data_IF_797286165510
#
_entry.id   IF_797286165510
#
_cell.length_a   1.000
_cell.length_b   1.000
_cell.length_c   1.000
_cell.angle_alpha   90.00
_cell.angle_beta   90.00
_cell.angle_gamma   90.00
#
_symmetry.space_group_name_H-M   'P 1'
#
loop_
_entity.id
_entity.type
_entity.pdbx_description
1 polymer ?
#
# COMPACT_ATOMS: atom_id res chain seq x y z
N UNK A 1 13.26 -10.97 11.39
CA UNK A 1 12.59 -11.98 11.09
C UNK A 1 12.19 -11.42 9.88
N UNK A 2 12.26 -12.27 8.48
CA UNK A 2 11.20 -11.63 7.31
C UNK A 2 10.38 -13.00 7.18
N UNK A 3 8.77 -12.30 6.99
CA UNK A 3 7.54 -13.31 6.72
C UNK A 3 7.84 -13.54 5.31
N UNK A 4 7.41 -14.80 5.02
CA UNK A 4 7.63 -15.41 3.58
C UNK A 4 6.50 -15.87 3.27
N UNK A 5 5.21 -14.62 2.54
CA UNK A 5 4.12 -14.88 2.90
C UNK A 5 3.14 -15.88 1.72
N UNK A 6 4.19 -16.09 0.82
CA UNK A 6 3.78 -17.21 -0.42
C UNK A 6 4.15 -18.20 0.49
N UNK A 7 5.22 -18.70 1.05
CA UNK A 7 5.86 -20.00 1.53
C UNK A 7 4.05 -20.42 2.80
N UNK A 8 4.32 -19.16 4.12
CA UNK A 8 2.74 -19.41 4.62
C UNK A 8 1.36 -19.47 3.76
N UNK A 9 1.06 -19.14 3.08
CA UNK A 9 -0.15 -19.42 2.19
C UNK A 9 -0.05 -20.64 1.68
N UNK A 10 0.79 -21.71 0.46
CA UNK A 10 0.88 -22.76 0.88
C UNK A 10 0.98 -23.93 1.68
N UNK A 11 1.45 -23.53 2.65
CA UNK A 11 1.22 -24.28 3.84
C UNK A 11 -0.11 -24.04 4.21
N UNK A 12 -0.89 -23.00 4.32
CA UNK A 12 -2.12 -22.51 4.56
C UNK A 12 -3.23 -23.34 3.77
N UNK A 13 -2.95 -23.04 2.42
CA UNK A 13 -3.38 -23.76 1.93
C UNK A 13 -3.44 -25.71 1.76
N UNK A 14 -2.16 -26.03 2.04
CA UNK A 14 -2.35 -27.67 2.46
C UNK A 14 -2.77 -28.34 3.62
N UNK A 15 -3.24 -26.94 4.55
CA UNK A 15 -3.68 -27.79 5.63
C UNK A 15 -5.07 -27.71 5.87
N UNK A 16 -5.63 -28.39 6.57
CA UNK A 16 -7.18 -28.62 6.76
C UNK A 16 -7.81 -27.55 7.25
N UNK A 17 -8.93 -26.80 6.03
CA UNK A 17 -9.63 -25.82 6.42
C UNK A 17 -10.86 -25.65 7.65
N UNK A 18 -10.62 -26.25 7.83
CA UNK A 18 -12.15 -26.34 9.22
C UNK A 18 -11.49 -25.80 10.29
N UNK A 19 -12.80 -25.03 11.33
CA UNK A 19 -12.37 -24.28 12.79
C UNK A 19 -11.64 -25.43 13.21
N UNK A 20 -10.72 -24.58 13.72
CA UNK A 20 -9.80 -25.17 15.32
C UNK A 20 -10.04 -24.93 16.44
N UNK A 21 -9.79 -26.26 16.56
CA UNK A 21 -10.28 -26.23 18.31
C UNK A 21 -9.31 -26.15 19.83
N UNK A 22 -9.16 -25.66 20.29
CA UNK A 22 -7.99 -26.00 21.61
C UNK A 22 -8.85 -27.54 22.18
N UNK A 23 -8.01 -28.40 22.22
CA UNK A 23 -8.52 -29.62 23.35
C UNK A 23 -7.63 -29.40 24.45
N UNK A 24 -8.43 -29.34 25.77
CA UNK A 24 -7.86 -29.23 27.29
C UNK A 24 -8.09 -30.51 27.74
N UNK A 25 -6.98 -31.28 27.87
CA UNK A 25 -7.31 -32.58 28.03
C UNK A 25 -7.29 -32.71 29.82
N UNK A 26 -8.48 -33.24 30.95
CA UNK A 26 -8.38 -33.06 32.32
C UNK A 26 -7.51 -34.34 32.36
N UNK A 27 -7.00 -33.63 33.56
CA UNK A 27 -6.30 -34.84 34.70
C UNK A 27 -4.52 -35.35 33.33
N UNK A 28 -4.33 -34.37 32.82
CA UNK A 28 -3.36 -34.13 31.73
C UNK A 28 -2.26 -33.22 31.83
N UNK A 29 -1.63 -33.10 32.76
CA UNK A 29 -0.70 -32.41 33.01
C UNK A 29 0.42 -32.17 31.27
N UNK A 30 -0.13 -31.60 29.99
CA UNK A 30 1.17 -30.88 28.95
C UNK A 30 0.33 -31.49 27.88
N UNK A 31 -0.77 -32.22 27.92
CA UNK A 31 -1.90 -32.59 26.60
C UNK A 31 -2.89 -31.14 26.02
N UNK A 32 -2.31 -30.48 25.29
CA UNK A 32 -2.97 -29.56 24.46
C UNK A 32 -2.80 -29.04 23.09
N UNK A 33 -3.43 -30.01 22.42
CA UNK A 33 -3.28 -29.46 20.77
C UNK A 33 -4.61 -28.96 20.42
N UNK A 34 -4.18 -28.29 19.08
CA UNK A 34 -5.52 -27.77 18.12
C UNK A 34 -6.08 -29.11 16.91
N UNK A 35 -7.43 -29.09 17.33
CA UNK A 35 -7.96 -29.97 16.41
C UNK A 35 -8.87 -29.91 15.71
N UNK A 36 -9.12 -30.08 14.51
CA UNK A 36 -10.56 -29.35 13.72
C UNK A 36 -11.91 -30.07 14.37
N UNK A 37 -12.87 -29.07 14.46
CA UNK A 37 -13.88 -28.95 15.03
C UNK A 37 -15.29 -30.02 15.26
N UNK A 38 -15.18 -30.75 13.73
CA UNK A 38 -15.08 -32.14 13.44
C UNK A 38 -15.13 -33.35 14.08
N UNK A 39 -13.68 -33.26 15.24
CA UNK A 39 -13.09 -34.33 15.17
C UNK A 39 -13.81 -35.47 15.62
N UNK A 40 -14.02 -36.82 14.72
CA UNK A 40 -13.87 -37.85 14.74
C UNK A 40 -12.46 -38.44 15.18
N UNK A 41 -12.51 -39.21 16.07
CA UNK A 41 -10.68 -39.25 17.01
C UNK A 41 -10.05 -40.37 15.98
N UNK A 42 -9.05 -39.17 15.30
CA UNK A 42 -8.20 -39.67 14.06
C UNK A 42 -6.86 -39.72 15.18
N UNK A 43 -6.44 -40.45 15.89
CA UNK A 43 -5.64 -40.90 16.46
C UNK A 43 -4.13 -40.50 17.12
N UNK A 44 -4.22 -39.08 16.79
CA UNK A 44 -2.48 -38.57 17.54
C UNK A 44 -2.90 -36.94 17.85
N UNK A 45 -3.12 -37.10 19.02
CA UNK A 45 -2.66 -35.58 20.12
C UNK A 45 -1.18 -35.71 20.03
N UNK A 46 -0.71 -34.35 19.14
CA UNK A 46 0.41 -33.89 18.97
C UNK A 46 1.02 -33.69 20.42
N UNK A 47 1.96 -33.83 21.73
CA UNK A 47 2.43 -33.47 22.47
C UNK A 47 3.11 -32.59 21.90
N UNK A 48 2.83 -31.43 22.36
CA UNK A 48 3.99 -30.13 22.20
C UNK A 48 4.44 -30.05 23.36
N UNK A 49 5.68 -30.05 23.70
CA UNK A 49 6.00 -29.40 24.93
C UNK A 49 6.82 -28.12 24.59
N UNK A 50 6.04 -27.24 23.92
CA UNK A 50 6.73 -26.06 23.72
C UNK A 50 8.39 -25.80 24.29
N UNK A 51 8.52 -24.85 24.30
CA UNK A 51 10.16 -24.76 24.15
C UNK A 51 10.19 -24.36 25.72
N UNK A 52 9.30 -24.85 27.01
CA UNK A 52 9.11 -23.33 27.88
C UNK A 52 8.71 -24.97 28.82
N UNK A 53 8.67 -26.02 28.28
CA UNK A 53 8.11 -27.42 29.34
C UNK A 53 6.69 -27.24 29.81
N UNK A 54 5.66 -27.20 28.64
CA UNK A 54 4.53 -27.04 28.77
C UNK A 54 3.47 -25.52 29.74
N UNK A 55 4.44 -24.96 30.18
CA UNK A 55 4.04 -23.73 31.22
C UNK A 55 2.70 -23.22 30.33
N UNK A 56 2.92 -22.90 29.01
CA UNK A 56 1.91 -21.82 28.60
C UNK A 56 1.16 -22.85 27.25
N UNK A 57 1.34 -24.46 27.32
CA UNK A 57 0.67 -25.41 26.51
C UNK A 57 -0.84 -24.74 26.20
N UNK A 58 -1.75 -24.58 27.13
CA UNK A 58 -3.01 -24.08 27.04
C UNK A 58 -2.78 -22.73 26.22
N UNK A 59 -2.68 -22.02 26.66
CA UNK A 59 -2.34 -20.91 26.06
C UNK A 59 -2.28 -20.94 24.35
N UNK A 60 -0.88 -21.37 24.35
CA UNK A 60 -0.38 -21.35 22.51
C UNK A 60 -1.39 -22.72 22.13
N UNK A 61 -2.11 -23.64 22.60
CA UNK A 61 -3.01 -24.52 21.76
C UNK A 61 -4.13 -23.64 21.71
N UNK A 62 -4.67 -22.48 22.63
CA UNK A 62 -5.87 -21.77 22.06
C UNK A 62 -5.15 -20.76 21.12
N UNK A 63 -4.23 -20.02 21.14
CA UNK A 63 -3.78 -19.48 20.16
C UNK A 63 -3.28 -20.20 18.51
N UNK A 64 -3.14 -20.92 18.55
CA UNK A 64 -2.85 -21.84 17.12
C UNK A 64 -4.42 -21.42 16.24
N UNK A 65 -5.03 -22.40 17.61
CA UNK A 65 -6.80 -22.88 17.15
C UNK A 65 -7.22 -21.64 17.27
N UNK A 66 -7.27 -19.96 17.29
CA UNK A 66 -7.93 -18.98 16.99
C UNK A 66 -7.44 -18.45 15.57
N UNK A 67 -6.32 -18.83 15.06
CA UNK A 67 -5.76 -18.56 13.82
C UNK A 67 -5.39 -20.06 12.71
N UNK A 68 -6.79 -20.49 12.27
CA UNK A 68 -6.70 -21.54 11.50
C UNK A 68 -6.18 -21.37 10.56
N UNK A 69 -5.95 -22.30 9.47
CA UNK A 69 -5.55 -22.02 8.04
C UNK A 69 -6.34 -21.00 7.13
N UNK A 70 -7.87 -20.99 7.24
CA UNK A 70 -8.51 -20.52 6.65
C UNK A 70 -8.42 -19.14 6.94
N UNK A 71 -8.28 -18.68 8.51
CA UNK A 71 -8.58 -17.16 8.82
C UNK A 71 -6.84 -16.86 8.74
N UNK A 72 -5.55 -17.56 8.55
CA UNK A 72 -4.13 -16.97 8.06
C UNK A 72 -4.51 -16.42 6.77
N UNK A 73 -5.50 -17.29 5.48
CA UNK A 73 -5.33 -17.27 4.17
C UNK A 73 -6.37 -15.91 3.72
N UNK A 74 -7.45 -15.47 4.95
CA UNK A 74 -8.19 -14.69 4.53
C UNK A 74 -7.18 -12.68 5.33
N UNK A 75 -6.45 -13.31 6.37
CA UNK A 75 -5.25 -12.21 6.76
C UNK A 75 -4.17 -11.90 5.81
N UNK A 76 -3.87 -13.09 5.01
CA UNK A 76 -2.71 -13.04 4.16
C UNK A 76 -3.89 -12.37 2.79
N UNK A 77 -4.63 -12.77 2.33
CA UNK A 77 -5.55 -11.78 1.68
C UNK A 77 -5.84 -10.17 1.64
N UNK A 78 -6.19 -9.99 2.99
CA UNK A 78 -6.28 -8.64 3.29
C UNK A 78 -4.94 -7.34 2.93
N UNK A 79 -3.88 -8.09 3.94
CA UNK A 79 -2.68 -7.65 3.86
C UNK A 79 -2.10 -7.68 2.13
N UNK A 80 -2.41 -8.84 1.02
CA UNK A 80 -1.81 -7.85 -0.57
C UNK A 80 -3.25 -7.49 -0.97
N UNK A 81 -4.81 -6.79 -0.74
CA UNK A 81 -5.33 -5.99 -1.22
C UNK A 81 -5.10 -4.31 -0.74
N UNK A 82 -4.75 -4.87 0.81
CA UNK A 82 -3.82 -3.12 0.90
C UNK A 82 -2.20 -2.72 0.35
N UNK A 83 -1.79 -4.35 0.36
CA UNK A 83 -0.82 -3.67 -0.41
C UNK A 83 -0.81 -2.90 -2.07
N UNK A 84 -1.73 -3.76 -2.60
CA UNK A 84 -2.39 -2.99 -3.88
C UNK A 84 -3.00 -1.82 -3.83
N UNK A 85 -3.89 -1.17 -2.80
CA UNK A 85 -4.22 -0.13 -2.74
C UNK A 85 -3.13 0.61 -2.34
N UNK A 86 -2.50 0.29 -2.04
CA UNK A 86 -0.99 1.71 -1.28
C UNK A 86 -0.42 1.66 -2.65
N UNK A 87 0.31 0.95 -3.35
CA UNK A 87 0.53 0.97 -4.98
C UNK A 87 -0.46 1.61 -5.55
N UNK A 88 -1.49 1.71 -5.78
CA UNK A 88 -2.63 2.46 -6.67
C UNK A 88 -2.68 3.70 -5.76
N UNK A 89 -3.00 4.20 -5.12
CA UNK A 89 -2.47 5.37 -4.04
C UNK A 89 -1.61 6.47 -4.19
N UNK A 90 -0.15 5.86 -3.78
CA UNK A 90 1.32 6.08 -4.35
C UNK A 90 1.24 6.65 -5.87
N UNK A 91 0.72 5.65 -6.44
CA UNK A 91 0.46 6.04 -8.30
C UNK A 91 -0.59 7.20 -8.50
N UNK A 92 -1.06 7.31 -7.77
CA UNK A 92 -1.90 8.68 -7.88
C UNK A 92 -1.77 9.58 -7.36
N UNK A 93 -1.22 9.76 -5.95
CA UNK A 93 -0.01 11.35 -5.30
C UNK A 93 0.85 11.12 -6.34
N UNK A 94 1.49 10.42 -7.04
CA UNK A 94 2.61 11.01 -8.12
C UNK A 94 2.35 12.29 -8.96
N UNK A 95 0.94 11.35 -9.68
CA UNK A 95 0.52 12.49 -10.90
C UNK A 95 -0.05 13.57 -9.83
N UNK A 96 -0.81 13.61 -8.99
CA UNK A 96 -1.29 14.85 -8.36
C UNK A 96 -0.34 15.87 -8.33
N UNK A 97 1.02 15.21 -7.65
CA UNK A 97 2.27 15.83 -8.01
C UNK A 97 2.25 16.87 -8.71
N UNK A 98 2.52 16.34 -9.57
CA UNK A 98 2.80 16.75 -11.14
C UNK A 98 1.96 17.25 -11.48
N UNK A 99 1.00 17.04 -11.66
CA UNK A 99 -0.50 18.18 -11.99
C UNK A 99 -0.08 19.66 -10.89
N UNK A 100 0.37 19.81 -9.51
CA UNK A 100 0.11 20.43 -9.00
C UNK A 100 1.47 21.35 -8.70
N UNK A 101 2.69 20.81 -9.53
CA UNK A 101 3.53 21.20 -10.10
C UNK A 101 3.63 22.31 -11.22
N UNK A 102 2.76 22.16 -12.04
CA UNK A 102 2.37 22.58 -13.89
C UNK A 102 1.21 23.33 -13.11
N UNK A 103 0.24 23.50 -12.79
CA UNK A 103 -0.50 24.56 -12.06
C UNK A 103 0.34 25.70 -11.12
N UNK A 104 0.89 24.90 -10.10
CA UNK A 104 1.59 26.31 -9.68
C UNK A 104 3.29 27.20 -10.69
N UNK A 105 3.07 26.64 -11.83
CA UNK A 105 4.12 26.95 -12.77
C UNK A 105 3.21 28.31 -13.74
N UNK A 106 1.71 27.97 -13.92
CA UNK A 106 0.45 28.34 -14.35
C UNK A 106 0.34 29.45 -13.31
N UNK A 107 0.21 28.99 -12.62
CA UNK A 107 -0.04 30.85 -11.27
C UNK A 107 1.03 31.66 -11.28
N UNK A 108 2.10 31.61 -11.78
CA UNK A 108 3.47 32.35 -11.73
C UNK A 108 3.49 32.76 -12.85
N UNK A 109 3.29 31.79 -14.09
CA UNK A 109 2.88 32.40 -15.10
C UNK A 109 1.23 34.13 -15.01
N UNK A 110 0.80 33.44 -14.72
CA UNK A 110 -0.51 34.55 -14.25
C UNK A 110 -0.31 35.73 -14.13
N UNK A 111 -0.08 35.92 -12.47
CA UNK A 111 0.98 36.75 -11.39
C UNK A 111 1.89 37.85 -12.25
N UNK A 112 2.97 37.18 -13.28
CA UNK A 112 3.70 38.14 -14.36
C UNK A 112 3.24 38.59 -15.14
N UNK A 113 1.73 38.39 -15.59
CA UNK A 113 1.20 38.94 -16.82
C UNK A 113 0.59 39.71 -16.08
N UNK A 114 -0.49 39.61 -15.04
CA UNK A 114 -1.11 40.49 -14.49
C UNK A 114 -0.31 42.00 -13.90
N UNK A 115 1.16 41.90 -13.63
CA UNK A 115 2.21 42.56 -13.04
C UNK A 115 2.48 43.67 -14.30
N UNK A 116 3.13 42.70 -15.45
CA UNK A 116 2.96 43.50 -16.80
C UNK A 116 1.91 44.35 -17.45
N UNK A 117 0.56 43.92 -17.59
CA UNK A 117 -0.64 44.83 -17.92
C UNK A 117 -0.77 45.67 -16.33
N UNK A 118 -0.39 45.68 -15.29
CA UNK A 118 -0.51 47.07 -14.41
C UNK A 118 0.82 48.16 -14.61
N UNK A 119 1.78 47.56 -15.17
CA UNK A 119 2.86 48.66 -15.55
C UNK A 119 2.56 49.25 -16.58
N UNK A 120 1.81 48.48 -18.25
CA UNK A 120 1.95 48.92 -19.42
C UNK A 120 1.37 50.74 -19.63
N UNK A 121 0.38 50.99 -18.50
CA UNK A 121 -0.16 52.42 -18.78
C UNK A 121 1.21 53.46 -19.07
N UNK A 122 2.74 53.20 -17.82
CA UNK A 122 3.74 53.78 -17.82
C UNK A 122 4.89 53.09 -18.81
N UNK A 123 4.68 52.58 -19.75
CA UNK A 123 5.76 52.84 -20.87
C UNK A 123 5.35 53.43 -21.77
N UNK A 124 6.84 53.62 -21.98
CA UNK A 124 6.76 54.68 -23.36
C UNK A 124 6.46 53.65 -24.57
N UNK A 125 6.50 54.29 -25.93
CA UNK A 125 6.08 53.58 -27.06
C UNK A 125 7.16 52.70 -27.10
N UNK A 126 8.72 53.34 -27.05
CA UNK A 126 10.03 52.25 -27.63
C UNK A 126 9.89 51.10 -26.66
N UNK A 127 9.67 51.02 -25.18
CA UNK A 127 9.62 50.25 -24.31
C UNK A 127 8.53 49.03 -24.46
N UNK A 128 7.19 49.38 -25.31
CA UNK A 128 5.55 48.90 -25.64
C UNK A 128 6.50 48.25 -27.18
N UNK A 129 6.85 48.63 -28.08
CA UNK A 129 7.49 47.98 -29.22
C UNK A 129 8.35 46.66 -29.39
N UNK A 130 9.08 47.18 -28.08
CA UNK A 130 10.24 46.47 -27.85
C UNK A 130 9.78 44.82 -26.71
N UNK A 131 8.69 44.90 -26.03
CA UNK A 131 7.95 44.30 -25.29
C UNK A 131 7.28 43.15 -26.14
N UNK A 132 6.50 43.71 -27.13
CA UNK A 132 6.05 43.17 -27.90
C UNK A 132 6.62 42.16 -29.02
N UNK A 133 7.85 42.84 -29.79
CA UNK A 133 8.82 42.07 -30.64
C UNK A 133 9.20 40.87 -29.34
N UNK A 134 9.71 40.80 -27.97
CA UNK A 134 9.86 39.77 -26.68
C UNK A 134 8.56 38.67 -26.57
N UNK A 135 7.67 39.33 -26.46
CA UNK A 135 6.02 38.44 -26.45
C UNK A 135 6.22 37.28 -27.52
N UNK A 136 6.39 38.14 -28.71
CA UNK A 136 5.84 37.12 -30.05
C UNK A 136 7.32 36.34 -30.17
N UNK A 137 8.65 36.66 -29.54
CA UNK A 137 9.62 35.44 -29.43
C UNK A 137 9.22 34.32 -29.14
N UNK A 138 9.02 34.70 -27.81
CA UNK A 138 8.47 33.61 -26.44
C UNK A 138 7.73 32.81 -26.95
N UNK A 139 6.50 33.71 -27.52
CA UNK A 139 5.51 32.68 -28.49
C UNK A 139 5.68 31.55 -29.08
N UNK A 140 7.03 31.70 -29.71
CA UNK A 140 7.41 31.50 -31.24
C UNK A 140 8.16 30.63 -30.20
N UNK A 141 9.06 30.08 -29.27
CA UNK A 141 10.05 29.08 -28.51
C UNK A 141 9.16 28.17 -27.99
N UNK A 142 8.08 28.60 -27.16
CA UNK A 142 7.07 28.06 -26.51
C UNK A 142 6.25 27.33 -27.07
N UNK A 143 5.88 27.00 -28.55
CA UNK A 143 5.09 26.52 -29.72
C UNK A 143 6.45 24.99 -30.02
N UNK A 144 7.67 25.88 -30.31
CA UNK A 144 8.47 24.91 -30.72
C UNK A 144 8.72 23.78 -30.12
N UNK A 145 8.87 23.76 -28.74
CA UNK A 145 9.08 23.28 -27.49
C UNK A 145 7.70 21.96 -27.84
N UNK A 146 7.08 22.52 -27.60
CA UNK A 146 5.53 21.61 -27.61
C UNK A 146 5.70 20.66 -29.05
N UNK A 147 6.06 21.01 -29.45
CA UNK A 147 6.00 20.04 -30.89
C UNK A 147 7.12 19.17 -30.61
N UNK A 148 8.17 19.44 -30.22
CA UNK A 148 9.12 18.73 -30.02
C UNK A 148 8.98 17.66 -28.70
N UNK A 149 8.47 17.77 -27.51
CA UNK A 149 7.71 16.43 -26.99
C UNK A 149 6.96 15.75 -27.01
N UNK A 150 6.33 16.11 -28.37
CA UNK A 150 5.08 15.34 -28.82
C UNK A 150 5.65 13.96 -29.83
N UNK A 151 6.45 13.92 -30.11
CA UNK A 151 7.24 13.25 -31.32
C UNK A 151 8.20 12.04 -30.92
#
# INVERSE_FOLDING_TARGET
MTIDYQELREAAEQATQDEWVAYILPGHNGIYPARTSEGRHCGYFIDWPGIDGQRNAGANARYIAAIPPKVALALLGEIKRLEDTNIDAMCRIAELESNRATLAAEQRIQIAINELVALAPRLDKRAMDALSVTVVHLYKLINKEATSERN
#
